data_IF_236419827757
#
_entry.id   IF_236419827757
#
_cell.length_a   1.000
_cell.length_b   1.000
_cell.length_c   1.000
_cell.angle_alpha   90.00
_cell.angle_beta   90.00
_cell.angle_gamma   90.00
#
_symmetry.space_group_name_H-M   'P 1'
#
loop_
_entity.id
_entity.type
_entity.pdbx_description
1 polymer ?
#
# COMPACT_ATOMS: atom_id res chain seq x y z
N UNK A 1 -3.57 64.85 -38.06
CA UNK A 1 -4.41 64.38 -37.41
C UNK A 1 -3.96 63.35 -38.41
N UNK A 2 -3.52 61.97 -37.98
CA UNK A 2 -4.25 61.02 -36.81
C UNK A 2 -5.39 60.06 -37.86
N UNK A 3 -5.55 58.92 -38.30
CA UNK A 3 -4.92 57.65 -37.57
C UNK A 3 -4.89 56.41 -38.40
N UNK A 4 -4.82 55.44 -38.79
CA UNK A 4 -4.46 54.22 -38.63
C UNK A 4 -5.56 53.79 -40.06
N UNK A 5 -4.70 52.85 -41.20
CA UNK A 5 -3.94 51.26 -40.32
C UNK A 5 -4.12 50.33 -41.34
N UNK A 6 -2.77 49.62 -41.22
CA UNK A 6 -2.19 47.76 -41.96
C UNK A 6 -3.01 47.35 -42.70
N UNK A 7 -2.34 46.53 -43.57
CA UNK A 7 -1.85 45.32 -43.24
C UNK A 7 -1.23 45.15 -44.12
N UNK A 8 0.22 44.13 -43.70
CA UNK A 8 0.69 42.84 -44.75
C UNK A 8 1.88 43.11 -45.41
N UNK A 9 3.16 42.86 -44.99
CA UNK A 9 4.23 42.68 -45.48
C UNK A 9 5.07 41.61 -45.07
N UNK A 10 5.40 40.15 -45.77
CA UNK A 10 5.98 38.91 -45.77
C UNK A 10 6.82 39.23 -44.96
N UNK A 11 7.37 37.72 -43.99
CA UNK A 11 8.34 37.38 -43.01
C UNK A 11 8.87 36.16 -44.02
N UNK A 12 10.10 36.19 -44.37
CA UNK A 12 11.22 34.92 -44.91
C UNK A 12 11.36 33.94 -44.13
N UNK A 13 11.28 32.74 -45.21
CA UNK A 13 11.38 31.32 -44.64
C UNK A 13 12.74 30.77 -43.62
N UNK A 14 12.75 30.91 -42.40
CA UNK A 14 13.85 30.17 -41.67
C UNK A 14 14.08 28.63 -41.96
N UNK A 15 15.27 27.90 -42.57
CA UNK A 15 15.44 27.11 -42.66
C UNK A 15 15.79 26.07 -41.42
N UNK A 16 14.96 25.08 -41.37
CA UNK A 16 15.36 24.04 -40.26
C UNK A 16 16.57 23.62 -39.70
N UNK A 17 17.61 23.99 -39.57
CA UNK A 17 18.55 23.03 -39.43
C UNK A 17 18.42 21.01 -39.00
N UNK A 18 18.70 20.29 -39.53
CA UNK A 18 18.93 18.94 -39.20
C UNK A 18 18.98 18.61 -37.78
N UNK A 19 18.55 17.57 -37.23
CA UNK A 19 18.68 16.45 -35.64
C UNK A 19 19.84 16.73 -36.03
N UNK A 20 20.35 17.15 -34.78
CA UNK A 20 21.97 16.49 -33.79
C UNK A 20 21.43 15.23 -33.10
N UNK A 21 22.15 14.27 -33.64
CA UNK A 21 22.64 12.62 -32.82
C UNK A 21 21.97 12.70 -31.10
N UNK A 22 21.48 11.59 -31.50
CA UNK A 22 20.58 11.10 -30.18
C UNK A 22 21.20 10.98 -29.36
N UNK A 23 21.26 11.56 -28.07
CA UNK A 23 21.08 11.24 -26.72
C UNK A 23 20.73 10.28 -26.40
N UNK A 24 21.17 9.19 -25.64
CA UNK A 24 20.62 7.63 -25.25
C UNK A 24 19.31 7.63 -23.71
N UNK A 25 18.29 8.16 -24.37
CA UNK A 25 17.49 7.62 -23.01
C UNK A 25 17.69 6.74 -22.33
N UNK A 26 18.30 6.78 -21.07
CA UNK A 26 18.57 6.06 -20.10
C UNK A 26 17.39 4.93 -19.88
N UNK A 27 16.72 4.22 -20.31
CA UNK A 27 16.02 3.08 -19.96
C UNK A 27 16.73 2.48 -19.43
N UNK A 28 16.95 2.53 -18.22
CA UNK A 28 17.47 1.40 -17.10
C UNK A 28 16.72 0.41 -16.71
N UNK A 29 16.56 -0.47 -18.47
CA UNK A 29 16.03 -1.38 -17.69
C UNK A 29 17.60 -2.60 -17.64
N UNK A 30 17.68 -3.19 -16.62
CA UNK A 30 19.12 -3.62 -16.32
C UNK A 30 19.00 -4.96 -16.90
N UNK A 31 20.39 -5.01 -17.67
CA UNK A 31 20.03 -6.23 -18.61
C UNK A 31 20.72 -6.98 -17.51
N UNK A 32 20.08 -8.42 -17.83
CA UNK A 32 20.18 -9.63 -16.90
C UNK A 32 21.33 -10.41 -17.98
N UNK A 33 22.50 -10.31 -17.42
CA UNK A 33 23.87 -10.94 -17.00
C UNK A 33 24.87 -11.05 -15.96
N UNK A 34 24.76 -9.96 -15.57
CA UNK A 34 25.57 -9.34 -14.66
C UNK A 34 25.51 -8.60 -13.39
N UNK A 35 24.10 -8.59 -13.24
CA UNK A 35 23.57 -7.86 -12.09
C UNK A 35 22.36 -8.06 -11.39
N UNK A 36 22.91 -9.49 -11.29
CA UNK A 36 21.47 -10.64 -10.49
C UNK A 36 21.95 -10.65 -8.64
N UNK A 37 23.11 -10.31 -8.56
CA UNK A 37 23.84 -9.94 -7.02
C UNK A 37 23.45 -8.43 -6.45
N UNK A 38 23.64 -7.56 -7.34
CA UNK A 38 23.25 -6.35 -6.72
C UNK A 38 21.46 -6.36 -6.81
N UNK A 39 20.80 -6.80 -7.75
CA UNK A 39 19.18 -6.87 -7.40
C UNK A 39 18.88 -7.59 -6.65
N UNK A 40 19.26 -8.91 -6.07
CA UNK A 40 18.83 -9.53 -5.16
C UNK A 40 19.25 -8.85 -3.86
N UNK A 41 20.28 -8.04 -3.58
CA UNK A 41 20.81 -7.52 -2.49
C UNK A 41 20.02 -6.38 -2.46
N UNK A 42 19.50 -5.32 -3.27
CA UNK A 42 18.76 -4.30 -3.36
C UNK A 42 17.23 -4.64 -2.64
N UNK A 43 16.93 -5.75 -3.04
CA UNK A 43 15.45 -6.51 -2.71
C UNK A 43 15.36 -7.12 -1.49
N UNK A 44 16.75 -7.32 -1.07
CA UNK A 44 16.73 -7.59 0.40
C UNK A 44 16.61 -6.24 1.66
N UNK A 45 17.48 -5.61 1.24
CA UNK A 45 17.51 -3.70 1.75
C UNK A 45 16.36 -3.27 1.80
N UNK A 46 14.91 -3.57 0.77
CA UNK A 46 14.31 -2.71 0.63
C UNK A 46 13.03 -3.53 1.62
N UNK A 47 13.76 -5.15 2.01
CA UNK A 47 12.57 -5.86 2.72
C UNK A 47 13.04 -5.75 3.94
N UNK A 48 14.20 -5.26 4.47
CA UNK A 48 14.50 -4.91 5.96
C UNK A 48 13.82 -3.62 6.11
N UNK A 49 13.93 -2.60 4.91
CA UNK A 49 13.17 -1.35 5.12
C UNK A 49 12.03 -1.52 5.85
N UNK A 50 11.14 -2.71 4.94
CA UNK A 50 9.89 -2.96 5.52
C UNK A 50 9.18 -3.69 6.43
N UNK A 51 10.82 -4.21 6.91
CA UNK A 51 10.35 -4.75 8.41
C UNK A 51 10.61 -3.52 9.66
N UNK A 52 11.51 -2.74 9.23
CA UNK A 52 11.70 -1.52 10.72
C UNK A 52 10.76 -0.43 10.47
N UNK A 53 10.08 -0.44 8.92
CA UNK A 53 9.13 0.19 9.01
C UNK A 53 8.25 -0.30 9.99
N UNK A 54 7.93 -1.42 9.83
CA UNK A 54 6.61 -2.17 10.40
C UNK A 54 6.36 -2.47 11.80
N UNK A 55 7.67 -2.54 12.38
CA UNK A 55 8.28 -2.50 13.33
C UNK A 55 8.02 -1.62 14.65
N UNK A 56 8.25 0.03 13.91
CA UNK A 56 7.80 1.17 14.45
C UNK A 56 6.88 1.93 14.36
N UNK A 57 5.67 0.69 13.38
CA UNK A 57 4.33 1.27 13.88
C UNK A 57 3.38 0.36 13.80
N UNK A 58 3.98 -0.90 14.93
CA UNK A 58 3.28 -2.07 15.48
C UNK A 58 2.61 -1.59 16.26
N UNK A 59 3.09 -0.71 17.27
CA UNK A 59 1.85 -0.47 18.70
C UNK A 59 0.82 -0.18 17.92
N UNK A 60 0.76 0.74 16.93
CA UNK A 60 -0.61 1.71 16.59
C UNK A 60 -1.41 0.44 15.21
N UNK A 61 -0.42 -0.73 14.92
CA UNK A 61 -1.49 -2.03 14.17
C UNK A 61 -2.16 -2.51 15.32
N UNK A 62 -1.58 -2.85 16.76
CA UNK A 62 -2.28 -3.77 17.51
C UNK A 62 -3.66 -2.99 18.16
N UNK A 63 -3.26 -1.40 18.31
CA UNK A 63 -4.46 -0.50 18.62
C UNK A 63 -5.50 -0.30 17.83
N UNK A 64 -4.95 -0.05 16.52
CA UNK A 64 -6.17 -0.29 14.95
C UNK A 64 -6.78 -1.39 15.23
N UNK A 65 -6.24 -2.84 15.54
CA UNK A 65 -6.77 -3.92 15.38
C UNK A 65 -7.61 -4.38 15.88
N UNK A 66 -7.42 -4.07 17.76
CA UNK A 66 -8.16 -4.05 18.64
C UNK A 66 -9.77 -3.57 18.58
N UNK A 67 -9.38 -1.92 18.24
CA UNK A 67 -10.88 -1.36 18.01
C UNK A 67 -11.37 -1.75 16.82
N UNK A 68 -10.70 -1.95 15.81
CA UNK A 68 -11.56 -2.57 14.84
C UNK A 68 -12.05 -3.78 14.87
N UNK A 69 -11.89 -4.84 15.72
CA UNK A 69 -12.40 -5.86 16.23
C UNK A 69 -13.71 -5.53 16.95
N UNK A 70 -13.57 -4.85 18.73
CA UNK A 70 -14.35 -4.88 19.51
C UNK A 70 -14.80 -3.92 19.04
N UNK A 71 -14.91 -3.40 18.16
CA UNK A 71 -16.21 -2.42 17.46
C UNK A 71 -16.79 -1.41 18.67
N UNK A 72 -17.55 -1.53 18.85
CA UNK A 72 -18.48 -0.91 20.37
C UNK A 72 -17.78 -1.18 21.62
N UNK A 73 -17.51 -2.36 22.09
CA UNK A 73 -17.45 -2.83 23.06
C UNK A 73 -15.61 -2.40 23.69
N UNK A 74 -15.18 -1.79 22.80
CA UNK A 74 -13.85 -1.34 22.71
C UNK A 74 -13.59 -0.41 24.15
N UNK A 75 -12.55 -0.66 25.12
CA UNK A 75 -12.06 0.07 26.05
C UNK A 75 -10.81 1.43 26.14
N UNK A 76 -10.72 1.90 25.78
CA UNK A 76 -9.19 2.65 25.41
C UNK A 76 -8.48 2.55 27.07
N UNK A 77 -9.53 3.09 28.24
CA UNK A 77 -8.62 2.89 29.14
C UNK A 77 -7.79 1.52 29.51
N UNK A 78 -8.37 0.19 29.11
CA UNK A 78 -8.20 -1.02 29.44
C UNK A 78 -7.50 -1.58 28.43
N UNK A 79 -6.97 -0.82 27.41
CA UNK A 79 -6.16 -0.74 26.23
C UNK A 79 -5.02 -0.09 27.00
N UNK A 80 -4.66 1.21 27.47
CA UNK A 80 -3.95 1.60 28.05
C UNK A 80 -3.15 1.37 28.89
N UNK A 81 -3.94 0.84 29.99
CA UNK A 81 -3.54 -0.58 31.30
C UNK A 81 -2.70 -1.51 29.94
N UNK A 82 -3.13 -2.27 29.54
CA UNK A 82 -2.56 -3.45 29.05
C UNK A 82 -1.17 -2.69 28.22
N UNK A 83 -1.21 -1.25 27.53
CA UNK A 83 -0.39 -1.05 26.75
C UNK A 83 1.33 -0.66 27.17
N UNK A 84 0.96 -0.55 28.18
CA UNK A 84 2.29 -0.88 29.02
C UNK A 84 3.08 -1.67 29.19
N UNK A 85 2.91 -3.02 28.83
CA UNK A 85 3.54 -3.96 28.22
C UNK A 85 3.88 -3.82 26.96
N UNK A 86 5.60 -3.88 26.81
CA UNK A 86 6.03 -4.34 25.76
C UNK A 86 5.51 -5.82 24.80
N UNK A 87 5.29 -7.07 25.29
CA UNK A 87 4.80 -7.98 24.90
C UNK A 87 3.73 -7.97 24.59
N UNK A 88 2.56 -7.14 25.24
CA UNK A 88 1.04 -6.76 24.34
C UNK A 88 1.22 -6.25 23.34
N UNK A 89 2.04 -4.92 22.98
CA UNK A 89 2.03 -3.81 21.89
C UNK A 89 2.87 -4.71 20.65
N UNK A 90 4.03 -5.69 20.86
CA UNK A 90 4.31 -6.02 19.95
C UNK A 90 4.08 -7.47 19.32
N UNK A 91 3.04 -8.02 19.80
CA UNK A 91 2.70 -9.48 19.91
C UNK A 91 1.99 -9.13 18.02
N UNK A 92 2.03 -10.38 17.59
CA UNK A 92 1.99 -10.53 16.29
C UNK A 92 2.90 -10.05 15.15
N UNK A 93 3.52 -9.29 15.61
CA UNK A 93 4.94 -8.51 14.73
C UNK A 93 5.57 -10.14 13.91
N UNK A 94 6.46 -10.59 14.60
CA UNK A 94 7.08 -11.88 13.95
C UNK A 94 6.28 -12.82 12.64
N UNK A 95 4.63 -12.83 13.01
CA UNK A 95 4.03 -13.43 11.99
C UNK A 95 3.89 -12.48 10.82
N UNK A 96 3.77 -11.27 10.83
CA UNK A 96 3.81 -10.38 10.16
C UNK A 96 5.14 -10.29 9.43
N UNK A 97 6.41 -9.89 10.49
CA UNK A 97 7.48 -10.11 9.38
C UNK A 97 8.15 -10.89 8.40
N UNK A 98 7.33 -12.32 8.46
CA UNK A 98 7.35 -13.13 7.45
C UNK A 98 6.76 -13.00 6.48
N UNK A 99 5.88 -12.35 6.24
CA UNK A 99 4.97 -12.29 4.75
C UNK A 99 5.36 -10.82 4.38
N UNK A 100 6.32 -9.82 5.09
CA UNK A 100 6.07 -8.43 4.53
C UNK A 100 7.03 -8.61 3.19
N UNK A 101 8.15 -9.30 3.16
CA UNK A 101 9.51 -9.42 2.41
C UNK A 101 8.46 -9.94 0.88
N UNK A 102 7.90 -11.55 1.14
CA UNK A 102 7.69 -12.15 -0.19
C UNK A 102 6.60 -11.51 -0.94
N UNK A 103 5.35 -10.33 0.53
CA UNK A 103 4.48 -9.71 -0.08
C UNK A 103 4.56 -8.79 -0.67
N UNK A 104 5.87 -7.73 -0.22
CA UNK A 104 6.38 -6.90 -1.15
C UNK A 104 6.69 -7.18 -2.83
N UNK A 105 7.67 -8.37 -2.50
CA UNK A 105 8.24 -8.82 -3.74
C UNK A 105 7.10 -9.10 -5.48
N UNK A 106 5.89 -10.15 -4.47
CA UNK A 106 4.69 -10.07 -5.56
C UNK A 106 4.19 -8.43 -6.09
N UNK A 107 3.86 -7.84 -5.12
CA UNK A 107 3.33 -6.55 -5.65
C UNK A 107 3.85 -5.79 -6.41
N UNK A 108 5.58 -5.91 -6.48
CA UNK A 108 6.28 -5.35 -7.08
C UNK A 108 6.43 -5.44 -8.31
N UNK A 109 6.26 -6.88 -8.79
CA UNK A 109 6.59 -7.62 -9.89
C UNK A 109 4.91 -7.56 -10.77
N UNK A 110 4.24 -8.05 -9.58
CA UNK A 110 2.72 -8.04 -10.77
C UNK A 110 2.25 -6.74 -10.64
N UNK A 111 2.57 -5.54 -10.54
CA UNK A 111 2.73 -4.20 -10.74
C UNK A 111 3.17 -3.91 -12.18
N UNK A 112 4.52 -4.64 -12.52
CA UNK A 112 5.08 -4.30 -13.51
C UNK A 112 5.10 -4.79 -14.76
N UNK A 113 4.84 -6.34 -14.64
CA UNK A 113 4.19 -7.19 -15.27
C UNK A 113 3.16 -6.43 -16.17
N UNK A 114 1.85 -5.91 -15.42
CA UNK A 114 0.60 -5.27 -15.91
C UNK A 114 0.83 -4.11 -16.60
N UNK A 115 1.60 -3.25 -15.83
CA UNK A 115 2.25 -2.18 -16.40
C UNK A 115 2.49 -1.85 -17.75
N UNK A 116 3.70 -2.72 -17.70
CA UNK A 116 4.53 -3.29 -19.01
C UNK A 116 3.76 -4.02 -19.70
N UNK A 117 2.79 -4.76 -19.99
CA UNK A 117 1.61 -5.50 -20.90
C UNK A 117 0.86 -4.61 -21.51
N UNK A 118 -0.20 -3.20 -20.43
CA UNK A 118 -0.61 -2.31 -21.18
C UNK A 118 -0.34 -1.41 -21.46
N UNK A 119 1.47 -1.02 -21.32
CA UNK A 119 1.75 0.14 -22.44
C UNK A 119 2.30 -0.29 -23.78
N UNK A 120 2.49 -1.76 -23.84
CA UNK A 120 2.56 -2.37 -25.29
C UNK A 120 1.39 -2.27 -25.99
N UNK A 121 -0.13 -2.68 -25.49
CA UNK A 121 -1.02 -2.25 -26.14
C UNK A 121 -2.06 -1.17 -26.26
N UNK A 122 -2.09 -0.14 -25.23
CA UNK A 122 -2.55 0.50 -25.59
C UNK A 122 -1.41 2.27 -24.61
N UNK A 123 -0.67 2.29 -25.21
CA UNK A 123 0.09 3.86 -24.60
C UNK A 123 -1.08 4.69 -24.29
N UNK A 124 -1.90 5.20 -24.80
CA UNK A 124 -2.67 6.32 -24.34
C UNK A 124 -3.75 6.22 -22.90
N UNK A 125 -3.97 4.85 -22.75
CA UNK A 125 -4.86 4.64 -21.67
C UNK A 125 -3.79 4.57 -19.97
N UNK A 126 -3.37 5.71 -19.79
CA UNK A 126 -2.78 6.11 -18.71
C UNK A 126 -3.37 5.83 -17.19
N UNK A 127 -4.74 6.01 -17.34
CA UNK A 127 -5.30 5.77 -15.41
C UNK A 127 -5.51 4.27 -15.55
N UNK A 128 -6.27 3.83 -16.55
CA UNK A 128 -6.32 2.21 -16.70
C UNK A 128 -5.25 1.73 -16.30
N UNK A 129 -3.90 1.84 -17.13
CA UNK A 129 -3.09 1.42 -16.66
C UNK A 129 -2.91 1.12 -15.46
N UNK A 130 -2.84 2.31 -14.26
CA UNK A 130 -2.68 2.14 -12.82
C UNK A 130 -3.71 1.72 -12.17
N UNK A 131 -4.74 1.65 -12.42
CA UNK A 131 -6.01 1.06 -12.04
C UNK A 131 -5.84 -0.37 -11.80
N UNK A 132 -5.61 -1.07 -13.16
CA UNK A 132 -5.54 -2.87 -13.49
C UNK A 132 -3.75 -2.99 -12.82
N UNK A 133 -2.96 -2.68 -12.77
CA UNK A 133 -1.64 -2.88 -12.40
C UNK A 133 -1.72 -2.56 -10.63
N UNK A 134 -2.40 -1.77 -10.50
CA UNK A 134 -2.95 -1.39 -8.42
C UNK A 134 -4.12 -2.68 -8.37
N UNK A 135 -4.69 -3.12 -9.22
CA UNK A 135 -5.59 -3.89 -9.35
C UNK A 135 -4.90 -5.52 -8.51
N UNK A 136 -4.13 -5.67 -9.71
CA UNK A 136 -3.40 -6.87 -9.95
C UNK A 136 -2.46 -7.28 -8.69
N UNK A 137 -1.85 -6.11 -8.55
CA UNK A 137 -0.60 -5.71 -7.33
C UNK A 137 -1.19 -6.11 -6.28
N UNK A 138 -2.67 -5.88 -5.72
CA UNK A 138 -3.66 -6.07 -4.64
C UNK A 138 -4.04 -7.93 -4.71
N UNK A 139 -4.29 -8.24 -5.95
CA UNK A 139 -4.62 -9.59 -5.50
C UNK A 139 -3.21 -10.47 -5.59
N UNK A 140 -2.10 -10.49 -6.10
CA UNK A 140 -0.75 -11.07 -5.95
C UNK A 140 -0.58 -10.75 -4.12
N UNK A 141 -0.55 -9.71 -4.01
CA UNK A 141 -0.21 -9.44 -2.41
C UNK A 141 -1.14 -9.83 -1.44
N UNK A 142 -2.29 -10.62 -1.56
CA UNK A 142 -3.41 -11.11 -0.45
C UNK A 142 -3.05 -12.83 -0.52
N UNK A 143 -2.81 -13.10 -2.12
CA UNK A 143 -2.19 -14.59 -2.10
C UNK A 143 -0.99 -14.51 -1.05
N UNK A 144 -0.04 -14.29 -0.82
CA UNK A 144 1.04 -14.65 0.05
C UNK A 144 0.76 -13.51 1.26
N UNK A 145 0.13 -12.38 1.40
CA UNK A 145 -0.14 -12.18 2.98
C UNK A 145 -1.32 -12.18 3.67
N UNK A 146 -2.44 -12.65 3.10
CA UNK A 146 -3.73 -13.02 3.70
C UNK A 146 -3.20 -14.13 5.35
N UNK A 147 -2.34 -15.13 5.11
CA UNK A 147 -1.98 -16.16 6.14
C UNK A 147 -1.23 -15.35 7.26
N UNK A 148 -0.32 -14.59 6.91
CA UNK A 148 0.64 -14.21 7.75
C UNK A 148 -0.13 -12.57 8.63
N UNK A 149 -1.33 -12.13 7.60
CA UNK A 149 -2.26 -10.96 8.34
C UNK A 149 -3.19 -11.74 9.19
N UNK A 150 -3.19 -12.36 8.94
CA UNK A 150 -4.47 -13.08 9.97
C UNK A 150 -3.36 -13.76 11.11
N UNK A 151 -2.67 -14.27 11.32
CA UNK A 151 -1.71 -14.57 12.12
C UNK A 151 -1.56 -13.78 13.12
N UNK A 152 -1.17 -12.40 12.75
CA UNK A 152 -0.90 -11.22 13.42
C UNK A 152 -2.26 -10.88 14.21
N UNK A 153 -3.54 -10.87 13.45
CA UNK A 153 -4.72 -10.91 13.72
C UNK A 153 -5.11 -11.17 14.83
N UNK A 154 -4.97 -12.68 14.62
CA UNK A 154 -4.77 -13.63 15.59
C UNK A 154 -4.25 -13.60 17.12
N UNK A 155 -2.82 -13.03 17.14
CA UNK A 155 -1.97 -13.03 18.05
C UNK A 155 -2.57 -11.85 18.76
N UNK A 156 -2.74 -10.69 18.07
CA UNK A 156 -3.17 -9.57 18.61
C UNK A 156 -4.30 -9.86 19.26
N UNK A 157 -5.11 -10.78 19.03
CA UNK A 157 -7.27 -10.09 19.99
C UNK A 157 -6.98 -11.80 20.74
N UNK A 158 -6.61 -13.08 19.95
CA UNK A 158 -6.75 -14.36 20.83
C UNK A 158 -5.32 -14.89 21.51
N UNK A 159 -4.16 -13.82 21.36
CA UNK A 159 -3.44 -14.25 21.93
C UNK A 159 -2.14 -15.03 21.66
N UNK A 160 -2.98 -15.82 20.39
CA UNK A 160 -2.61 -17.18 20.22
C UNK A 160 -1.12 -16.73 19.44
N UNK A 161 0.02 -18.03 19.34
CA UNK A 161 1.51 -18.41 18.83
C UNK A 161 1.02 -18.64 17.60
N UNK A 162 2.06 -18.41 16.11
CA UNK A 162 1.79 -18.88 14.92
C UNK A 162 1.52 -20.06 14.86
N UNK A 163 2.40 -20.58 15.50
CA UNK A 163 2.60 -22.48 15.83
C UNK A 163 0.86 -22.80 16.09
N UNK A 164 0.29 -22.33 17.19
CA UNK A 164 -0.52 -22.97 17.55
C UNK A 164 -1.82 -22.66 16.74
N UNK A 165 -1.79 -21.23 15.95
CA UNK A 165 -3.03 -21.28 15.06
C UNK A 165 -2.49 -22.24 13.81
N UNK A 166 -1.28 -22.34 13.52
CA UNK A 166 -1.22 -23.46 12.44
C UNK A 166 -1.66 -25.04 12.70
N UNK A 167 -1.58 -25.32 14.00
CA UNK A 167 -1.72 -26.64 14.58
C UNK A 167 -3.16 -26.33 14.74
N UNK A 168 -3.81 -25.45 15.48
CA UNK A 168 -5.63 -25.58 15.67
C UNK A 168 -6.52 -25.28 14.18
N UNK A 169 -5.59 -24.46 13.52
CA UNK A 169 -6.31 -24.02 11.70
C UNK A 169 -6.31 -24.84 10.85
N UNK A 170 -5.03 -25.30 10.93
CA UNK A 170 -4.23 -25.78 9.73
C UNK A 170 -3.81 -24.94 8.30
N UNK A 171 -3.93 -25.38 7.50
CA UNK A 171 -3.10 -24.23 6.29
C UNK A 171 -4.30 -23.46 5.57
N UNK A 172 -5.45 -24.44 5.17
CA UNK A 172 -6.96 -23.49 5.03
C UNK A 172 -7.13 -22.88 5.55
N UNK A 173 -7.18 -23.07 7.04
CA UNK A 173 -7.77 -22.02 8.07
C UNK A 173 -7.45 -21.22 8.26
N UNK A 174 -6.27 -21.12 7.99
CA UNK A 174 -5.34 -19.61 7.76
C UNK A 174 -5.89 -18.14 6.47
N UNK A 175 -6.91 -18.90 5.11
CA UNK A 175 -7.30 -18.09 4.52
C UNK A 175 -8.80 -18.02 4.96
N UNK A 176 -9.56 -17.99 5.97
CA UNK A 176 -10.39 -17.62 6.40
C UNK A 176 -10.57 -16.36 6.53
N UNK A 177 -11.62 -15.38 5.88
CA UNK A 177 -10.89 -13.88 5.78
C UNK A 177 -10.28 -13.44 4.15
N UNK A 178 -10.24 -14.24 3.29
CA UNK A 178 -9.70 -13.90 2.29
C UNK A 178 -10.47 -13.51 1.33
N UNK A 179 -11.82 -13.33 1.22
CA UNK A 179 -12.32 -12.00 0.30
C UNK A 179 -12.44 -10.70 0.79
N UNK A 180 -12.71 -10.62 2.28
CA UNK A 180 -12.58 -9.48 2.51
C UNK A 180 -11.01 -8.76 2.95
N UNK A 181 -9.74 -9.77 2.81
CA UNK A 181 -8.80 -9.79 2.45
C UNK A 181 -8.47 -9.02 1.17
N UNK A 182 -8.74 -9.97 0.18
CA UNK A 182 -8.65 -9.25 -1.31
C UNK A 182 -9.19 -8.20 -1.91
N UNK A 183 -10.51 -7.50 -1.46
CA UNK A 183 -11.52 -6.73 -1.75
C UNK A 183 -10.89 -5.53 -0.98
N UNK A 184 -10.32 -5.69 0.18
CA UNK A 184 -9.59 -4.55 0.81
C UNK A 184 -8.49 -3.89 0.08
N UNK A 185 -7.55 -5.20 -0.68
CA UNK A 185 -6.39 -4.97 -1.16
C UNK A 185 -6.36 -4.35 -2.45
N UNK A 186 -6.89 -4.63 -3.34
CA UNK A 186 -7.58 -4.40 -4.57
C UNK A 186 -7.96 -2.88 -4.33
N UNK A 187 -8.70 -2.35 -3.53
CA UNK A 187 -9.32 -1.00 -3.14
C UNK A 187 -8.16 -0.23 -2.81
N UNK A 188 -6.96 -0.61 -1.70
CA UNK A 188 -6.28 -0.32 -1.13
C UNK A 188 -4.83 0.19 -2.18
N UNK A 189 -4.47 -0.75 -2.70
CA UNK A 189 -3.17 -0.82 -3.65
C UNK A 189 -3.58 0.25 -4.93
N UNK A 190 -5.05 -0.45 -5.42
CA UNK A 190 -5.52 0.66 -6.37
C UNK A 190 -5.62 2.16 -6.16
N UNK A 191 -6.19 2.15 -5.12
CA UNK A 191 -6.27 4.15 -4.43
C UNK A 191 -5.06 4.42 -4.31
N UNK A 192 -4.51 3.79 -3.43
CA UNK A 192 -2.54 4.37 -3.33
C UNK A 192 -1.81 4.58 -4.26
N UNK A 193 -1.73 3.80 -5.27
CA UNK A 193 -0.68 3.51 -6.14
C UNK A 193 -1.27 4.52 -7.52
N UNK A 194 -2.71 4.73 -7.66
CA UNK A 194 -2.94 5.41 -8.93
C UNK A 194 -3.32 6.57 -8.32
N UNK A 195 -3.69 7.27 -7.01
CA UNK A 195 -3.76 8.49 -6.83
C UNK A 195 -2.20 9.29 -6.71
N UNK A 196 -1.54 8.26 -6.11
CA UNK A 196 -0.08 9.09 -6.12
C UNK A 196 0.89 8.91 -7.55
N UNK A 197 0.38 8.11 -8.42
CA UNK A 197 0.80 8.67 -10.01
C UNK A 197 0.49 9.70 -10.20
N UNK A 198 -1.26 9.83 -10.20
CA UNK A 198 -1.91 11.38 -10.60
C UNK A 198 -0.67 12.18 -9.78
N UNK A 199 -0.84 12.60 -8.24
CA UNK A 199 -0.24 13.49 -7.50
C UNK A 199 1.28 13.87 -8.11
N UNK A 200 1.77 12.87 -8.17
CA UNK A 200 3.15 12.91 -8.69
C UNK A 200 3.44 13.39 -10.28
N UNK A 201 2.41 13.28 -11.27
CA UNK A 201 2.34 14.19 -12.28
C UNK A 201 2.06 15.45 -12.10
N UNK A 202 0.95 15.62 -11.70
CA UNK A 202 0.40 17.07 -11.60
C UNK A 202 1.21 17.88 -10.97
N UNK A 203 2.37 17.39 -9.75
CA UNK A 203 3.31 18.14 -9.31
C UNK A 203 4.61 18.40 -10.49
N UNK A 204 5.16 17.22 -11.05
CA UNK A 204 6.15 17.62 -12.36
C UNK A 204 5.90 18.47 -12.87
N UNK A 205 4.67 18.87 -13.81
CA UNK A 205 3.69 19.63 -14.71
C UNK A 205 3.67 20.94 -14.26
N UNK A 206 3.16 20.91 -12.88
CA UNK A 206 3.55 22.66 -12.07
C UNK A 206 5.19 23.51 -12.08
N UNK A 207 5.66 22.09 -11.94
CA UNK A 207 7.58 22.50 -11.04
C UNK A 207 8.54 22.56 -12.53
N UNK A 208 7.85 21.70 -13.67
CA UNK A 208 8.59 21.05 -14.85
C UNK A 208 9.66 20.39 -14.45
N UNK A 209 9.69 19.77 -13.58
CA UNK A 209 10.99 18.72 -13.45
C UNK A 209 10.50 17.01 -14.10
N UNK A 210 10.99 16.40 -14.42
CA UNK A 210 10.85 15.03 -14.97
C UNK A 210 10.69 14.46 -14.08
N UNK A 211 10.91 14.12 -12.66
CA UNK A 211 10.64 13.20 -11.51
C UNK A 211 10.68 14.34 -9.87
N UNK A 212 10.25 13.69 -9.27
CA UNK A 212 9.97 14.19 -7.71
C UNK A 212 11.22 13.52 -6.65
N UNK A 213 11.92 14.73 -6.00
CA UNK A 213 12.89 14.29 -5.39
C UNK A 213 12.46 13.29 -4.05
N UNK A 214 13.31 12.67 -3.64
CA UNK A 214 12.97 11.32 -2.44
C UNK A 214 12.02 12.46 -1.53
N UNK A 215 12.21 13.42 -0.68
CA UNK A 215 11.16 14.62 -0.06
C UNK A 215 10.55 14.90 -0.09
N UNK A 216 10.19 14.77 -1.90
CA UNK A 216 9.03 15.33 -1.98
C UNK A 216 8.01 13.68 -2.75
N UNK A 217 8.65 12.95 -3.12
CA UNK A 217 7.90 11.79 -3.54
C UNK A 217 7.18 11.78 -1.85
N UNK A 218 7.73 11.61 -0.99
CA UNK A 218 7.22 11.05 0.58
C UNK A 218 5.83 12.05 0.63
N UNK A 219 6.17 13.33 0.50
CA UNK A 219 5.49 14.91 0.74
C UNK A 219 4.23 14.35 0.01
N UNK A 220 4.27 14.13 -1.56
CA UNK A 220 3.37 14.32 -2.15
C UNK A 220 2.66 12.45 -2.16
N UNK A 221 3.14 11.34 -1.29
CA UNK A 221 2.52 10.20 -0.94
C UNK A 221 1.83 10.15 0.59
N UNK A 222 1.87 11.48 0.93
CA UNK A 222 0.85 11.35 2.00
C UNK A 222 -0.68 11.83 1.86
N UNK A 223 -0.86 12.56 0.97
CA UNK A 223 -2.50 12.78 0.52
C UNK A 223 -2.94 11.49 0.02
N UNK A 224 -2.51 11.09 -1.07
CA UNK A 224 -2.88 9.43 -1.27
C UNK A 224 -2.71 8.21 -0.26
N UNK A 225 -1.88 8.28 0.63
CA UNK A 225 -2.16 7.42 1.86
C UNK A 225 -3.41 7.82 2.90
N UNK A 226 -3.55 9.21 3.25
CA UNK A 226 -4.52 9.74 3.66
C UNK A 226 -6.18 9.42 3.12
N UNK A 227 -6.17 9.42 1.28
CA UNK A 227 -7.16 9.41 0.87
C UNK A 227 -7.65 7.47 0.96
N UNK A 228 -6.75 6.99 0.68
CA UNK A 228 -6.66 5.41 0.71
C UNK A 228 -6.68 4.77 2.27
N UNK A 229 -6.46 5.34 3.00
CA UNK A 229 -6.97 5.17 4.40
C UNK A 229 -8.33 5.63 5.03
N UNK A 230 -8.85 6.61 4.36
CA UNK A 230 -10.13 6.30 4.63
C UNK A 230 -10.73 5.65 3.59
N UNK A 231 -11.00 5.49 2.25
CA UNK A 231 -12.13 4.68 1.69
C UNK A 231 -11.47 3.31 2.03
N UNK A 232 -10.20 2.42 2.63
CA UNK A 232 -10.15 1.29 3.26
C UNK A 232 -10.14 1.21 4.52
N UNK A 233 -10.88 2.08 5.14
CA UNK A 233 -11.26 1.83 7.06
C UNK A 233 -12.38 0.81 6.85
N UNK A 234 -13.51 1.03 6.56
CA UNK A 234 -14.37 0.31 6.67
C UNK A 234 -14.57 -1.59 5.92
N UNK A 235 -13.60 -1.32 5.20
CA UNK A 235 -13.52 -2.79 4.44
C UNK A 235 -12.14 -3.53 5.31
N UNK A 236 -11.29 -2.83 5.88
CA UNK A 236 -10.39 -2.98 7.43
C UNK A 236 -11.00 -3.59 8.32
N UNK A 237 -12.10 -3.09 8.27
CA UNK A 237 -12.82 -3.12 9.55
C UNK A 237 -13.70 -4.48 10.00
N UNK A 238 -14.44 -4.69 8.44
CA UNK A 238 -15.37 -6.13 8.28
C UNK A 238 -14.02 -7.26 7.67
N UNK A 239 -12.68 -6.96 7.71
CA UNK A 239 -11.68 -7.83 7.18
C UNK A 239 -10.97 -8.03 8.74
N UNK A 240 -10.93 -7.34 9.58
CA UNK A 240 -10.59 -7.49 10.89
C UNK A 240 -11.32 -8.75 11.93
N UNK A 241 -12.41 -8.23 12.02
CA UNK A 241 -13.91 -9.22 12.79
C UNK A 241 -13.60 -10.55 11.59
N UNK A 242 -13.61 -11.01 10.70
CA UNK A 242 -13.41 -11.69 9.72
C UNK A 242 -12.37 -12.92 10.29
N UNK A 243 -11.16 -12.43 10.05
CA UNK A 243 -10.03 -12.63 9.90
C UNK A 243 -9.27 -13.46 12.07
N UNK A 244 -10.28 -12.09 12.92
CA UNK A 244 -10.55 -12.85 14.59
C UNK A 244 -11.64 -13.67 14.98
N UNK A 245 -12.41 -13.81 14.23
CA UNK A 245 -13.38 -14.64 14.60
C UNK A 245 -13.20 -16.18 14.88
N UNK A 246 -13.51 -16.56 15.87
CA UNK A 246 -13.24 -18.47 15.96
C UNK A 246 -13.32 -19.14 14.64
N UNK A 247 -12.36 -19.98 14.70
CA UNK A 247 -12.92 -21.16 13.53
C UNK A 247 -14.04 -21.75 13.76
N UNK A 248 -14.38 -22.08 14.43
CA UNK A 248 -15.69 -22.63 14.67
C UNK A 248 -17.45 -21.59 14.43
N UNK A 249 -17.00 -20.55 14.43
CA UNK A 249 -17.81 -19.92 13.65
C UNK A 249 -18.27 -19.89 12.37
N UNK A 250 -19.68 -20.20 12.06
CA UNK A 250 -20.03 -20.30 10.76
C UNK A 250 -18.98 -19.47 9.94
N UNK A 251 -18.78 -19.29 8.05
CA UNK A 251 -18.38 -18.47 7.24
C UNK A 251 -19.32 -17.71 7.48
N UNK A 252 -19.01 -16.28 7.85
CA UNK A 252 -20.16 -15.48 7.20
C UNK A 252 -19.87 -14.40 5.98
N UNK A 253 -20.23 -14.35 4.89
CA UNK A 253 -20.21 -13.67 3.99
C UNK A 253 -19.83 -12.12 4.44
N UNK A 254 -18.60 -11.35 3.67
CA UNK A 254 -18.28 -10.23 3.74
C UNK A 254 -19.86 -9.37 4.01
N UNK A 255 -20.61 -9.28 2.84
CA UNK A 255 -21.44 -8.63 3.31
C UNK A 255 -22.17 -8.60 4.20
N UNK A 256 -22.32 -9.90 4.97
CA UNK A 256 -22.96 -9.90 5.68
C UNK A 256 -22.26 -9.69 6.95
N UNK A 257 -21.42 -9.55 7.60
CA UNK A 257 -20.91 -8.79 8.42
C UNK A 257 -21.03 -7.30 7.81
N UNK A 258 -20.70 -6.67 7.19
CA UNK A 258 -20.66 -5.18 6.91
C UNK A 258 -22.05 -4.77 7.30
N UNK A 259 -23.74 -6.13 7.07
CA UNK A 259 -24.93 -5.26 7.25
C UNK A 259 -25.06 -5.66 8.57
N UNK A 260 -24.74 -6.45 9.26
CA UNK A 260 -24.71 -6.75 10.46
C UNK A 260 -24.02 -5.47 11.49
N UNK A 261 -22.63 -4.98 11.34
CA UNK A 261 -22.21 -3.73 11.55
C UNK A 261 -22.83 -2.41 11.17
N UNK A 262 -23.66 -2.58 10.02
CA UNK A 262 -24.67 -1.44 9.84
C UNK A 262 -25.98 -1.09 10.42
N UNK A 263 -26.78 -2.40 10.72
CA UNK A 263 -27.70 -2.48 11.31
C UNK A 263 -27.65 -2.85 13.06
N UNK A 264 -26.98 -3.53 13.62
CA UNK A 264 -26.48 -4.14 15.03
C UNK A 264 -25.78 -2.69 15.56
N UNK A 265 -24.40 -2.21 15.00
CA UNK A 265 -23.71 -1.46 15.94
C UNK A 265 -23.55 0.08 14.84
N UNK A 266 -24.25 0.25 14.00
CA UNK A 266 -24.39 1.51 13.12
C UNK A 266 -23.31 1.56 12.46
N UNK A 267 -23.64 2.86 11.77
CA UNK A 267 -22.79 3.58 10.81
C UNK A 267 -21.03 3.77 10.83
N UNK A 268 -21.11 4.78 12.45
CA UNK A 268 -19.82 4.77 12.73
C UNK A 268 -18.62 3.80 13.15
N UNK A 269 -19.30 2.86 14.07
CA UNK A 269 -18.19 1.47 13.91
C UNK A 269 -17.39 0.73 12.95
N UNK A 270 -18.05 1.27 11.61
CA UNK A 270 -17.09 0.95 10.16
C UNK A 270 -15.68 1.87 10.13
N UNK A 271 -15.98 2.97 10.52
CA UNK A 271 -14.90 3.84 10.63
C UNK A 271 -13.73 3.68 12.11
N UNK A 272 -13.63 2.87 13.07
CA UNK A 272 -13.87 2.71 14.37
C UNK A 272 -11.49 2.27 13.47
N UNK A 273 -10.94 2.69 14.37
CA UNK A 273 -9.81 3.03 14.02
C UNK A 273 -9.01 3.60 12.39
N UNK A 274 -10.07 4.49 12.24
CA UNK A 274 -9.50 5.70 11.28
C UNK A 274 -8.43 6.56 11.87
N UNK A 275 -8.28 6.57 13.22
CA UNK A 275 -7.33 7.70 13.59
C UNK A 275 -6.12 7.40 13.49
N UNK A 276 -5.61 5.81 14.58
CA UNK A 276 -4.86 5.48 13.91
C UNK A 276 -3.68 4.11 12.87
N UNK A 277 -4.91 4.36 11.87
CA UNK A 277 -4.84 4.22 10.18
C UNK A 277 -4.14 5.81 9.57
N UNK A 278 -4.70 6.61 10.16
CA UNK A 278 -4.65 8.18 8.97
C UNK A 278 -2.79 8.29 9.75
N UNK A 279 -2.46 8.07 10.69
CA UNK A 279 -0.96 8.26 11.58
C UNK A 279 -0.01 6.74 10.93
N UNK A 280 -0.43 5.54 11.04
CA UNK A 280 0.09 4.94 10.69
C UNK A 280 0.56 4.40 9.18
N UNK A 281 -0.38 4.69 8.10
CA UNK A 281 -0.04 4.61 6.90
C UNK A 281 0.81 5.19 5.96
N UNK A 282 0.60 6.93 5.93
CA UNK A 282 1.71 8.24 5.84
C UNK A 282 2.79 7.75 6.81
N UNK A 283 2.39 7.48 7.52
CA UNK A 283 3.82 7.44 8.39
C UNK A 283 4.68 6.32 8.12
N UNK A 284 4.19 5.26 7.72
CA UNK A 284 4.73 4.44 7.73
C UNK A 284 5.40 4.06 6.18
N UNK A 285 4.86 4.36 5.08
CA UNK A 285 5.30 5.07 3.79
C UNK A 285 6.60 6.10 4.27
N UNK A 286 6.53 6.93 4.49
CA UNK A 286 7.52 7.49 4.74
C UNK A 286 8.96 7.12 5.03
N UNK A 287 8.65 6.53 6.40
CA UNK A 287 9.78 5.81 7.38
C UNK A 287 10.19 4.33 6.28
N UNK A 288 9.05 4.12 5.28
CA UNK A 288 9.91 2.86 4.28
C UNK A 288 10.84 3.47 3.34
N UNK A 289 9.92 4.76 2.27
CA UNK A 289 11.04 5.56 1.62
C UNK A 289 12.39 6.04 1.84
N UNK A 290 12.29 6.32 3.29
CA UNK A 290 13.89 7.04 4.20
C UNK A 290 14.74 6.18 4.13
N UNK A 291 14.37 4.84 4.82
CA UNK A 291 15.33 3.78 5.17
C UNK A 291 15.88 2.68 3.91
N UNK A 292 15.33 3.07 2.94
CA UNK A 292 14.68 2.34 1.94
C UNK A 292 15.98 2.89 1.24
N UNK A 293 15.86 4.53 1.05
CA UNK A 293 16.68 5.32 0.44
C UNK A 293 18.41 5.30 1.56
N UNK A 294 18.60 5.73 2.79
CA UNK A 294 19.64 5.42 3.33
C UNK A 294 20.23 3.83 3.21
N UNK A 295 19.82 2.81 3.54
CA UNK A 295 20.16 1.08 2.97
C UNK A 295 21.33 1.49 1.53
N UNK A 296 20.09 2.02 0.38
CA UNK A 296 20.96 2.03 -0.49
C UNK A 296 22.06 3.07 -0.89
N UNK A 297 22.08 3.76 0.28
CA UNK A 297 23.42 5.14 0.03
C UNK A 297 24.89 4.79 0.67
N UNK A 298 24.84 3.57 1.59
CA UNK A 298 25.67 2.88 2.25
C UNK A 298 26.53 1.85 1.26
N UNK A 299 26.25 1.58 0.62
CA UNK A 299 26.66 1.13 -0.93
C UNK A 299 27.24 1.77 -1.95
#
# INVERSE_FOLDING_TARGET
MSIMGQDSKKIPVVNRRQPAPGVPVQSSAPSLASSSMDGTYKFILSGLAACTAHAIHHPLYTLKSQMMFYGHDFRFGEFMRQATSPQFLYRGLVQRMVGIMPEKAMKMRAWDVVEGYIEKKSPNAKYTKWLLAGGMAGVATTVVGCPSERAMVLAMIRKQGFIQVVKDTGLKGLYKGWTATLYRDILFNTTLFTTRKIFIEQYCKMTGKTDANIPERIALGLVPGFLASVIGCPHDVVKTRMQGAKLYTPYRSCSTIFFDILRNEGPRNLMKGLIPRLIAVPSMMAWFVALDEEFKKRI
#
